data_IF_998668999923
#
_entry.id   IF_998668999923
#
_cell.length_a   1.000
_cell.length_b   1.000
_cell.length_c   1.000
_cell.angle_alpha   90.00
_cell.angle_beta   90.00
_cell.angle_gamma   90.00
#
_symmetry.space_group_name_H-M   'P 1'
#
loop_
_entity.id
_entity.type
_entity.pdbx_description
1 polymer ?
#
# COMPACT_ATOMS: atom_id res chain seq x y z
N UNK A 1 -8.88 -14.73 4.04
CA UNK A 1 -9.92 -14.88 3.65
C UNK A 1 -9.72 -16.58 3.33
N UNK A 2 -8.91 -17.62 2.56
CA UNK A 2 -8.09 -19.09 2.84
C UNK A 2 -8.20 -19.19 4.18
N UNK A 3 -7.68 -19.02 4.68
CA UNK A 3 -7.32 -19.92 6.46
C UNK A 3 -9.05 -19.44 7.33
N UNK A 4 -9.68 -18.48 7.00
CA UNK A 4 -11.05 -18.43 7.25
C UNK A 4 -11.99 -18.99 6.92
N UNK A 5 -11.73 -19.29 5.48
CA UNK A 5 -12.73 -20.05 5.31
C UNK A 5 -12.96 -21.54 4.25
N UNK A 6 -11.58 -21.86 4.40
CA UNK A 6 -11.15 -23.36 4.44
C UNK A 6 -9.82 -23.26 5.32
N UNK A 7 -10.20 -23.94 6.44
CA UNK A 7 -9.36 -24.07 7.68
C UNK A 7 -8.41 -24.94 8.20
N UNK A 8 -8.75 -26.01 7.02
CA UNK A 8 -8.71 -27.51 6.37
C UNK A 8 -7.39 -27.17 5.66
N UNK A 9 -7.02 -26.32 4.75
CA UNK A 9 -5.69 -25.89 4.03
C UNK A 9 -5.31 -25.71 4.75
N UNK A 10 -3.64 -26.65 4.55
CA UNK A 10 -1.99 -25.86 4.96
C UNK A 10 -1.77 -25.18 3.74
N UNK A 11 -0.95 -23.71 4.51
CA UNK A 11 -1.02 -22.84 3.81
C UNK A 11 0.80 -22.26 3.64
N UNK A 12 1.31 -22.42 2.67
CA UNK A 12 2.49 -22.45 2.09
C UNK A 12 3.01 -20.99 1.88
N UNK A 13 3.52 -20.37 2.19
CA UNK A 13 3.70 -18.67 1.84
C UNK A 13 5.56 -18.47 1.71
N UNK A 14 6.05 -18.19 0.05
CA UNK A 14 7.11 -18.17 -0.59
C UNK A 14 7.45 -16.93 -0.94
N UNK A 15 8.55 -16.38 -0.46
CA UNK A 15 9.14 -15.08 -1.10
C UNK A 15 10.41 -15.09 -1.43
N UNK A 16 11.13 -14.52 -3.01
CA UNK A 16 12.14 -14.76 -3.21
C UNK A 16 12.82 -13.50 -2.90
N UNK A 17 12.40 -12.02 -2.36
CA UNK A 17 12.67 -11.20 -1.79
C UNK A 17 13.34 -11.36 0.01
N UNK A 18 14.14 -10.96 -0.15
CA UNK A 18 14.37 -11.31 1.39
C UNK A 18 14.08 -9.90 2.46
N UNK A 19 13.26 -8.74 1.78
CA UNK A 19 12.81 -7.71 2.36
C UNK A 19 11.36 -8.09 2.62
N UNK A 20 10.80 -9.23 1.68
CA UNK A 20 9.33 -9.87 1.71
C UNK A 20 9.01 -10.77 2.80
N UNK A 21 10.50 -11.45 3.17
CA UNK A 21 10.32 -12.95 3.67
C UNK A 21 10.65 -12.42 5.35
N UNK A 22 11.75 -11.44 5.53
CA UNK A 22 12.05 -10.68 6.83
C UNK A 22 10.70 -10.04 7.21
N UNK A 23 9.80 -9.44 6.82
CA UNK A 23 8.44 -9.09 7.61
C UNK A 23 7.61 -9.71 7.55
N UNK A 24 7.68 -11.13 6.91
CA UNK A 24 6.55 -11.87 6.78
C UNK A 24 6.57 -13.52 7.92
N UNK A 25 8.45 -13.54 7.63
CA UNK A 25 8.84 -14.52 8.65
C UNK A 25 7.58 -15.30 9.50
N UNK A 26 7.46 -14.38 10.22
CA UNK A 26 6.21 -14.93 11.29
C UNK A 26 4.49 -14.91 11.34
N UNK A 27 4.53 -15.04 9.73
CA UNK A 27 3.13 -14.62 9.17
C UNK A 27 1.92 -15.71 10.07
N UNK A 28 1.13 -15.11 10.93
CA UNK A 28 0.88 -16.20 11.22
C UNK A 28 -0.56 -16.92 10.88
N UNK A 29 -0.84 -16.77 9.90
CA UNK A 29 -1.99 -17.07 9.11
C UNK A 29 -1.72 -18.48 7.72
N UNK A 30 -0.28 -18.07 7.79
CA UNK A 30 0.51 -19.41 7.09
C UNK A 30 1.45 -20.59 7.63
N UNK A 31 0.77 -21.53 7.54
CA UNK A 31 1.21 -22.99 8.31
C UNK A 31 3.43 -22.68 8.26
N UNK A 32 3.95 -22.78 6.69
CA UNK A 32 4.95 -22.53 6.76
C UNK A 32 5.61 -21.22 5.96
N UNK A 33 6.70 -20.37 6.26
CA UNK A 33 7.14 -19.25 5.69
C UNK A 33 8.43 -19.05 5.05
N UNK A 34 9.08 -19.27 4.39
CA UNK A 34 10.11 -19.34 3.62
C UNK A 34 10.99 -19.15 2.26
N UNK A 35 11.67 -19.17 2.15
CA UNK A 35 12.44 -18.52 0.91
C UNK A 35 11.97 -19.44 -0.01
N UNK A 36 11.89 -18.92 -1.22
CA UNK A 36 12.02 -19.58 -2.58
C UNK A 36 13.00 -19.62 -3.39
N UNK A 37 13.30 -20.70 -3.83
CA UNK A 37 14.50 -21.29 -4.06
C UNK A 37 14.87 -20.38 -5.59
N UNK A 38 16.25 -20.02 -6.23
CA UNK A 38 16.24 -19.60 -8.00
C UNK A 38 15.59 -20.67 -8.80
N UNK A 39 14.75 -19.87 -9.60
CA UNK A 39 14.40 -20.54 -10.67
C UNK A 39 15.29 -21.01 -11.33
N UNK A 40 15.49 -22.74 -11.26
CA UNK A 40 16.14 -23.74 -12.09
C UNK A 40 15.21 -24.98 -12.03
N UNK A 41 15.55 -25.85 -13.06
CA UNK A 41 14.67 -26.91 -13.60
C UNK A 41 14.50 -27.97 -11.96
N UNK A 42 15.79 -27.65 -11.62
CA UNK A 42 16.09 -28.98 -10.22
C UNK A 42 15.78 -28.38 -9.25
N UNK A 43 15.59 -27.04 -9.10
CA UNK A 43 15.29 -26.51 -7.75
C UNK A 43 13.28 -26.36 -7.88
N UNK A 44 13.00 -25.94 -8.94
CA UNK A 44 11.40 -26.01 -9.19
C UNK A 44 11.11 -27.72 -8.55
N UNK A 45 11.70 -28.67 -9.58
CA UNK A 45 11.45 -29.80 -9.30
C UNK A 45 11.61 -30.37 -8.08
N UNK A 46 12.06 -30.08 -7.51
CA UNK A 46 12.54 -30.55 -5.96
C UNK A 46 11.57 -30.01 -5.09
N UNK A 47 11.28 -28.59 -5.11
CA UNK A 47 10.33 -27.67 -4.56
C UNK A 47 9.36 -28.37 -4.50
N UNK A 48 8.81 -28.37 -6.15
CA UNK A 48 7.12 -28.83 -6.23
C UNK A 48 7.12 -30.12 -5.63
N UNK A 49 8.48 -30.83 -5.46
CA UNK A 49 7.98 -32.44 -5.35
C UNK A 49 8.12 -32.40 -3.63
N UNK A 50 8.61 -31.69 -2.64
CA UNK A 50 8.78 -31.03 -1.34
C UNK A 50 7.84 -30.79 -0.74
N UNK A 51 6.88 -29.60 -1.67
CA UNK A 51 5.71 -28.79 -0.87
C UNK A 51 4.23 -30.01 -1.27
N UNK A 52 4.34 -30.41 -2.54
CA UNK A 52 3.45 -31.43 -3.14
C UNK A 52 2.01 -30.46 -2.71
N UNK A 53 2.23 -29.43 -3.45
CA UNK A 53 0.67 -28.67 -3.37
C UNK A 53 -0.56 -29.09 -4.02
N UNK A 54 -1.61 -29.26 -3.82
CA UNK A 54 -2.81 -29.28 -4.09
C UNK A 54 -3.41 -28.00 -5.42
N UNK A 55 -2.68 -26.35 -5.07
CA UNK A 55 -2.64 -25.39 -5.97
C UNK A 55 -1.64 -24.44 -5.59
N UNK A 56 -1.63 -23.59 -6.47
CA UNK A 56 -0.39 -22.74 -6.38
C UNK A 56 -1.18 -21.26 -7.02
N UNK A 57 -0.52 -20.32 -6.25
CA UNK A 57 -1.37 -18.64 -6.32
C UNK A 57 0.06 -18.00 -6.13
N UNK A 58 0.22 -17.44 -7.41
CA UNK A 58 0.80 -16.35 -7.55
C UNK A 58 0.30 -14.63 -7.63
N UNK A 59 1.28 -14.11 -7.21
CA UNK A 59 0.90 -12.67 -7.48
C UNK A 59 1.62 -11.48 -8.01
N UNK A 60 0.68 -11.00 -8.79
CA UNK A 60 0.91 -9.92 -9.93
C UNK A 60 2.07 -10.43 -11.04
N UNK A 61 3.25 -9.69 -10.63
CA UNK A 61 4.34 -10.39 -11.45
C UNK A 61 5.33 -11.18 -11.59
N UNK A 62 4.87 -12.44 -10.85
CA UNK A 62 5.30 -13.44 -10.77
C UNK A 62 5.39 -14.64 -12.13
N UNK A 63 6.24 -14.51 -12.67
CA UNK A 63 6.55 -15.53 -13.75
C UNK A 63 7.55 -16.49 -13.91
N UNK A 64 7.66 -17.54 -12.58
CA UNK A 64 8.59 -18.15 -13.24
C UNK A 64 8.88 -19.39 -13.59
N UNK A 65 9.54 -19.24 -14.77
CA UNK A 65 9.04 -20.52 -15.57
C UNK A 65 9.47 -21.79 -15.73
N UNK A 66 10.22 -22.36 -14.90
CA UNK A 66 10.87 -23.23 -14.32
C UNK A 66 9.70 -23.78 -13.30
N UNK A 67 9.20 -23.30 -12.79
CA UNK A 67 8.06 -23.47 -11.69
C UNK A 67 7.15 -23.52 -12.02
N UNK A 68 6.50 -22.84 -13.19
CA UNK A 68 5.02 -22.69 -13.58
C UNK A 68 5.60 -24.25 -14.54
N UNK A 69 6.52 -24.14 -15.17
CA UNK A 69 6.42 -25.64 -16.18
C UNK A 69 6.67 -26.83 -15.16
N UNK A 70 7.35 -27.05 -13.59
CA UNK A 70 6.52 -28.17 -12.65
C UNK A 70 5.40 -28.39 -12.25
N UNK A 71 4.55 -27.08 -12.16
CA UNK A 71 3.41 -27.21 -11.81
C UNK A 71 2.64 -28.05 -12.45
N UNK A 72 2.58 -27.42 -14.09
CA UNK A 72 1.86 -27.93 -15.33
C UNK A 72 1.82 -29.22 -15.46
N UNK A 73 3.06 -29.96 -15.76
CA UNK A 73 3.46 -31.38 -15.67
C UNK A 73 2.79 -32.14 -14.70
N UNK A 74 2.64 -31.29 -13.49
CA UNK A 74 2.30 -32.63 -11.87
C UNK A 74 0.96 -31.92 -12.14
N UNK A 75 0.14 -31.74 -13.66
CA UNK A 75 -1.76 -31.04 -13.43
C UNK A 75 -1.77 -30.24 -11.61
N UNK A 76 -0.91 -29.60 -11.69
CA UNK A 76 -1.16 -28.58 -10.48
C UNK A 76 -2.11 -27.44 -10.76
N UNK A 77 -3.27 -26.98 -10.16
CA UNK A 77 -3.98 -25.68 -10.95
C UNK A 77 -3.54 -24.53 -10.16
N UNK A 78 -2.84 -24.00 -11.13
CA UNK A 78 -1.84 -22.71 -10.81
C UNK A 78 -2.74 -21.35 -11.59
N UNK A 79 -2.80 -20.17 -10.34
CA UNK A 79 -3.74 -19.37 -10.10
C UNK A 79 -2.80 -17.98 -10.77
N UNK A 80 -2.66 -16.97 -11.18
CA UNK A 80 -1.82 -15.94 -11.47
C UNK A 80 -2.97 -14.78 -10.91
N UNK A 81 -2.82 -14.47 -9.60
CA UNK A 81 -3.87 -12.93 -8.94
C UNK A 81 -3.61 -11.51 -9.13
N UNK A 82 -4.22 -10.70 -9.25
CA UNK A 82 -4.18 -8.87 -9.30
C UNK A 82 -3.13 -8.95 -10.54
N UNK A 83 -3.20 -9.75 -11.54
CA UNK A 83 -1.76 -9.29 -12.27
C UNK A 83 -2.43 -7.96 -13.25
N UNK A 84 -1.27 -6.99 -13.87
CA UNK A 84 -1.90 -6.50 -15.19
C UNK A 84 -0.51 -6.29 -15.66
N UNK A 85 -1.16 -6.16 -17.11
CA UNK A 85 -0.44 -6.14 -18.50
C UNK A 85 -0.07 -4.97 -18.74
N UNK A 86 0.81 -4.64 -19.32
CA UNK A 86 1.15 -3.14 -20.30
C UNK A 86 1.62 -4.15 -21.92
N UNK A 87 1.71 -3.08 -22.80
CA UNK A 87 1.75 -3.40 -24.17
C UNK A 87 3.15 -3.66 -24.16
N UNK A 88 4.61 -2.95 -23.10
CA UNK A 88 5.76 -2.89 -23.54
C UNK A 88 6.35 -4.41 -23.34
N UNK A 89 5.20 -4.84 -22.56
CA UNK A 89 5.75 -6.32 -21.84
C UNK A 89 6.01 -7.44 -22.22
N UNK A 90 7.42 -8.11 -22.61
CA UNK A 90 7.66 -9.71 -23.53
C UNK A 90 7.01 -10.28 -24.10
N UNK A 91 5.90 -10.65 -22.96
CA UNK A 91 4.78 -11.10 -23.99
C UNK A 91 3.75 -10.74 -25.18
N UNK A 92 3.73 -9.10 -25.10
CA UNK A 92 3.54 -8.91 -26.31
C UNK A 92 4.25 -8.32 -27.40
N UNK A 93 5.64 -8.50 -27.56
CA UNK A 93 7.03 -8.59 -28.14
C UNK A 93 6.93 -9.34 -29.00
N UNK A 94 6.96 -9.00 -30.61
CA UNK A 94 7.29 -10.34 -31.68
C UNK A 94 7.74 -11.03 -31.64
N UNK A 95 9.46 -11.59 -30.35
CA UNK A 95 10.08 -12.36 -30.02
C UNK A 95 9.78 -13.34 -28.51
N UNK A 96 8.33 -12.73 -28.19
CA UNK A 96 7.64 -12.82 -26.73
C UNK A 96 7.26 -14.40 -27.05
N UNK A 97 7.36 -15.27 -27.73
CA UNK A 97 7.41 -16.97 -27.93
C UNK A 97 7.55 -17.59 -26.41
N UNK A 98 8.62 -17.36 -25.94
CA UNK A 98 8.99 -18.34 -24.56
C UNK A 98 7.97 -17.76 -23.28
N UNK A 99 7.84 -16.40 -23.35
CA UNK A 99 7.10 -16.15 -22.16
C UNK A 99 5.48 -15.84 -21.97
N UNK A 100 5.23 -16.17 -23.68
CA UNK A 100 3.65 -16.47 -23.95
C UNK A 100 3.29 -18.16 -23.03
N UNK A 101 4.60 -18.98 -23.33
CA UNK A 101 4.24 -20.20 -22.96
C UNK A 101 4.29 -20.24 -21.53
N UNK A 102 4.74 -19.48 -20.65
CA UNK A 102 4.67 -19.25 -19.10
C UNK A 102 2.79 -18.74 -18.81
N UNK A 103 2.25 -17.95 -19.51
CA UNK A 103 1.58 -17.47 -19.65
C UNK A 103 0.03 -18.98 -19.80
N UNK A 104 0.10 -19.74 -20.52
CA UNK A 104 -0.34 -21.00 -21.18
C UNK A 104 -0.22 -21.89 -19.70
N UNK A 105 0.83 -22.14 -18.88
CA UNK A 105 1.11 -22.64 -17.62
C UNK A 105 0.18 -22.09 -16.59
N UNK A 106 -0.50 -21.48 -16.45
CA UNK A 106 -1.71 -20.62 -15.40
C UNK A 106 -3.09 -21.28 -15.98
N UNK A 107 -3.87 -22.34 -14.86
CA UNK A 107 -4.99 -22.77 -15.23
C UNK A 107 -5.99 -21.38 -15.57
N UNK A 108 -5.65 -20.07 -14.66
CA UNK A 108 -6.52 -18.90 -14.94
C UNK A 108 -5.20 -17.69 -14.61
N UNK A 109 -5.70 -16.67 -14.96
CA UNK A 109 -5.28 -15.64 -14.47
C UNK A 109 -6.51 -14.52 -14.46
N UNK A 110 -6.62 -13.85 -13.30
CA UNK A 110 -7.18 -12.45 -12.67
C UNK A 110 -6.46 -11.55 -12.61
N UNK A 111 -6.96 -10.69 -13.52
CA UNK A 111 -5.98 -9.64 -13.91
C UNK A 111 -7.31 -8.38 -13.21
N UNK A 112 -6.41 -6.84 -13.17
CA UNK A 112 -6.90 -5.65 -12.30
C UNK A 112 -7.92 -5.11 -13.54
N UNK A 113 -8.22 -5.30 -14.94
CA UNK A 113 -8.35 -4.51 -15.90
C UNK A 113 -8.40 -5.22 -16.83
N UNK A 114 -9.50 -4.28 -17.87
CA UNK A 114 -10.62 -4.90 -19.02
C UNK A 114 -9.04 -4.45 -20.18
N UNK A 115 -8.14 -3.84 -19.88
CA UNK A 115 -7.05 -3.19 -20.97
C UNK A 115 -6.11 -4.67 -20.80
N UNK A 116 -5.83 -5.19 -19.57
CA UNK A 116 -4.80 -6.17 -19.44
C UNK A 116 -5.68 -7.59 -20.13
N UNK A 117 -6.91 -7.76 -20.25
CA UNK A 117 -7.62 -9.03 -20.78
C UNK A 117 -7.65 -8.61 -21.97
N UNK A 118 -8.11 -7.55 -23.03
CA UNK A 118 -7.58 -7.08 -24.49
C UNK A 118 -6.17 -7.55 -24.73
N UNK A 119 -4.99 -6.90 -23.79
CA UNK A 119 -3.81 -7.06 -24.33
C UNK A 119 -3.96 -8.99 -24.18
N UNK A 120 -3.76 -9.67 -23.28
CA UNK A 120 -3.85 -11.02 -23.44
C UNK A 120 -4.71 -11.82 -24.38
N UNK A 121 -5.77 -11.35 -24.99
CA UNK A 121 -6.35 -11.99 -25.89
C UNK A 121 -6.09 -11.88 -26.94
N UNK A 122 -5.82 -10.67 -27.17
CA UNK A 122 -4.57 -10.37 -28.88
C UNK A 122 -3.40 -11.50 -28.63
N UNK A 123 -3.00 -11.96 -27.61
CA UNK A 123 -1.90 -13.37 -27.79
C UNK A 123 -2.70 -14.71 -27.73
N UNK A 124 -3.78 -15.02 -28.27
CA UNK A 124 -4.45 -15.82 -28.11
C UNK A 124 -4.66 -16.77 -25.97
N UNK A 125 -4.63 -15.96 -24.98
CA UNK A 125 -4.63 -16.33 -23.83
C UNK A 125 -6.26 -16.02 -23.52
N UNK A 126 -6.88 -17.03 -22.81
CA UNK A 126 -8.70 -17.16 -22.77
C UNK A 126 -9.07 -16.94 -21.51
N UNK A 127 -8.24 -17.75 -20.76
CA UNK A 127 -8.65 -18.18 -19.30
C UNK A 127 -8.24 -16.95 -18.34
N UNK A 128 -9.00 -16.04 -18.33
CA UNK A 128 -8.64 -14.74 -17.94
C UNK A 128 -9.88 -14.19 -17.45
N UNK A 129 -10.18 -13.64 -16.06
CA UNK A 129 -11.18 -12.95 -15.87
C UNK A 129 -10.45 -11.53 -15.09
N UNK A 130 -11.51 -10.62 -15.50
CA UNK A 130 -11.24 -9.15 -14.76
C UNK A 130 -12.06 -8.91 -13.39
N UNK A 131 -11.33 -9.23 -12.43
CA UNK A 131 -11.51 -9.18 -10.77
C UNK A 131 -11.03 -7.56 -10.30
N UNK A 132 -10.02 -7.34 -10.63
CA UNK A 132 -9.69 -6.09 -9.70
C UNK A 132 -8.13 -6.56 -8.99
N UNK A 133 -7.96 -6.20 -8.21
CA UNK A 133 -6.42 -5.79 -7.42
C UNK A 133 -7.07 -5.90 -5.95
N UNK A 134 -6.48 -7.07 -5.16
CA UNK A 134 -6.88 -7.63 -4.08
C UNK A 134 -6.22 -6.05 -2.63
N UNK A 135 -5.17 -5.74 -3.31
CA UNK A 135 -4.71 -5.02 -2.36
C UNK A 135 -6.41 -3.49 -2.21
N UNK A 136 -6.70 -3.20 -2.66
CA UNK A 136 -8.20 -2.42 -2.14
C UNK A 136 -8.91 -3.28 -1.42
N UNK A 137 -9.00 -5.07 -1.48
CA UNK A 137 -9.86 -5.45 -0.10
C UNK A 137 -9.17 -5.15 0.90
N UNK A 138 -7.79 -5.41 1.21
CA UNK A 138 -6.96 -5.56 2.04
C UNK A 138 -7.03 -4.24 2.98
N UNK A 139 -6.74 -2.95 1.81
CA UNK A 139 -6.64 -1.57 2.78
C UNK A 139 -7.95 -1.36 3.91
N UNK A 140 -8.82 -1.77 3.04
CA UNK A 140 -10.75 -1.92 3.40
C UNK A 140 -10.53 -2.38 4.82
N UNK A 141 -10.10 -3.75 4.57
CA UNK A 141 -9.95 -4.78 5.81
C UNK A 141 -9.36 -4.08 6.97
N UNK A 142 -8.06 -3.68 7.09
CA UNK A 142 -6.99 -2.65 7.72
C UNK A 142 -7.92 -1.86 8.81
N UNK A 143 -8.57 -1.16 7.19
CA UNK A 143 -9.70 0.33 7.75
C UNK A 143 -10.46 0.15 8.99
N UNK A 144 -11.35 -1.00 8.85
CA UNK A 144 -12.20 -1.96 9.61
C UNK A 144 -11.39 -2.18 10.81
N UNK A 145 -10.27 -3.07 10.58
CA UNK A 145 -9.41 -3.43 12.18
C UNK A 145 -9.04 -2.71 12.67
N UNK A 146 -8.32 -1.42 12.16
CA UNK A 146 -7.26 -0.64 12.86
C UNK A 146 -8.49 -0.28 14.71
N UNK A 147 -7.18 -0.51 15.44
CA UNK A 147 -7.50 0.23 16.63
C UNK A 147 -7.74 1.15 17.29
N UNK A 148 -8.38 2.42 18.06
CA UNK A 148 -8.50 3.66 18.11
C UNK A 148 -6.85 4.07 19.05
N UNK A 149 -6.47 4.82 18.69
CA UNK A 149 -5.33 5.61 19.77
C UNK A 149 -6.05 7.06 20.47
N UNK A 150 -6.33 6.93 21.50
CA UNK A 150 -7.11 7.73 22.86
C UNK A 150 -6.17 8.83 22.36
N UNK A 151 -4.78 9.11 22.49
CA UNK A 151 -4.02 10.53 22.69
C UNK A 151 -4.44 10.88 21.34
N UNK A 152 -4.81 10.30 20.00
CA UNK A 152 -4.87 10.55 18.74
C UNK A 152 -6.24 11.34 18.74
N UNK A 153 -7.20 10.56 19.02
CA UNK A 153 -8.63 11.38 19.20
C UNK A 153 -8.57 12.58 19.94
N UNK A 154 -7.95 12.51 20.78
CA UNK A 154 -7.78 13.67 22.12
C UNK A 154 -7.24 15.15 20.95
N UNK A 155 -5.66 14.64 20.13
CA UNK A 155 -5.43 15.35 18.90
C UNK A 155 -6.88 16.05 18.37
N UNK A 156 -7.10 15.22 17.69
CA UNK A 156 -8.62 15.56 16.68
C UNK A 156 -9.73 16.52 17.62
N UNK A 157 -9.91 16.22 18.34
CA UNK A 157 -10.80 16.95 19.44
C UNK A 157 -9.91 18.25 19.43
N UNK A 158 -8.85 18.38 19.56
CA UNK A 158 -8.21 19.91 19.64
C UNK A 158 -8.77 21.23 18.81
N UNK A 159 -9.19 20.57 17.34
CA UNK A 159 -9.98 21.55 16.07
C UNK A 159 -8.75 21.92 15.26
N UNK A 160 -7.95 21.13 15.37
CA UNK A 160 -6.64 21.35 14.45
C UNK A 160 -6.60 20.66 13.32
N UNK A 161 -6.49 20.82 12.54
CA UNK A 161 -6.40 20.05 11.16
C UNK A 161 -4.84 19.24 11.25
N UNK A 162 -4.74 17.89 10.65
CA UNK A 162 -4.39 16.65 11.10
C UNK A 162 -3.78 16.36 9.46
N UNK A 163 -2.21 16.62 8.99
CA UNK A 163 -1.64 16.46 7.78
C UNK A 163 -0.59 15.00 8.33
N UNK A 164 -1.19 13.73 7.46
CA UNK A 164 -0.01 12.73 7.92
C UNK A 164 0.65 12.75 6.29
N UNK A 165 2.36 12.56 6.77
CA UNK A 165 3.35 12.83 5.61
C UNK A 165 3.82 11.12 5.71
N UNK A 166 3.05 10.81 5.26
CA UNK A 166 3.21 9.04 5.40
C UNK A 166 4.62 8.70 4.23
N UNK A 167 5.77 7.82 4.51
CA UNK A 167 6.48 7.22 3.92
C UNK A 167 7.53 8.20 3.65
N UNK A 168 7.48 9.72 3.91
CA UNK A 168 8.40 10.27 3.67
C UNK A 168 9.73 10.16 3.58
N UNK A 169 10.66 11.07 2.82
CA UNK A 169 11.99 10.98 2.70
C UNK A 169 12.82 12.25 2.91
N UNK A 170 13.80 12.39 2.70
CA UNK A 170 14.44 13.62 3.31
C UNK A 170 13.84 14.42 1.93
N UNK A 171 14.24 14.46 0.76
CA UNK A 171 13.31 15.21 -0.49
C UNK A 171 11.95 16.12 -0.31
N UNK A 172 11.22 14.67 0.40
CA UNK A 172 10.00 15.33 0.21
C UNK A 172 9.53 16.02 1.71
N UNK A 173 10.57 15.87 3.04
CA UNK A 173 10.75 16.34 4.47
C UNK A 173 10.72 18.31 4.29
N UNK A 174 11.97 18.11 3.43
CA UNK A 174 12.54 19.64 2.63
C UNK A 174 11.27 20.69 2.32
N UNK A 175 10.31 20.25 1.64
CA UNK A 175 9.21 20.54 0.59
C UNK A 175 8.45 21.25 1.28
N UNK A 176 7.99 20.38 2.54
CA UNK A 176 6.93 21.22 4.20
C UNK A 176 7.62 21.41 4.85
N UNK A 177 8.81 21.10 5.37
CA UNK A 177 9.06 21.60 7.07
C UNK A 177 8.98 23.07 7.16
N UNK A 178 9.08 24.02 6.35
CA UNK A 178 8.78 25.59 6.65
C UNK A 178 7.38 26.08 6.71
N UNK A 179 6.71 25.00 5.81
CA UNK A 179 5.21 25.58 6.09
C UNK A 179 4.50 24.75 6.82
N UNK A 180 5.10 23.55 7.37
CA UNK A 180 4.54 23.46 8.48
C UNK A 180 4.40 23.53 9.73
N UNK A 181 5.97 24.24 10.08
CA UNK A 181 6.13 25.13 11.17
C UNK A 181 5.77 26.41 10.93
N UNK A 182 5.45 27.18 9.86
CA UNK A 182 4.61 28.32 9.71
C UNK A 182 3.33 28.29 10.60
N UNK A 183 3.00 27.38 10.25
CA UNK A 183 0.83 26.97 10.69
C UNK A 183 0.83 26.83 11.84
N UNK A 184 0.19 26.95 12.93
CA UNK A 184 -0.36 27.07 14.14
C UNK A 184 -1.28 26.36 14.71
N UNK A 185 -2.45 26.17 13.73
CA UNK A 185 -3.41 25.24 13.61
C UNK A 185 -3.62 24.04 13.28
N UNK A 186 -2.35 23.49 12.74
CA UNK A 186 -2.08 22.21 12.33
C UNK A 186 -1.07 21.56 12.69
N UNK A 187 -1.22 20.23 12.54
CA UNK A 187 -0.55 19.44 13.06
C UNK A 187 0.18 17.78 12.12
N UNK A 188 1.29 18.31 12.06
CA UNK A 188 1.77 17.05 11.39
C UNK A 188 2.39 15.96 11.88
N UNK A 189 1.96 14.84 11.23
CA UNK A 189 1.97 13.50 11.62
C UNK A 189 2.90 12.49 10.80
N UNK A 190 4.35 12.87 11.05
CA UNK A 190 5.88 12.76 9.92
C UNK A 190 5.76 11.07 10.40
N UNK A 191 5.74 10.15 9.32
CA UNK A 191 6.59 9.35 9.26
C UNK A 191 7.41 8.49 8.14
N UNK A 192 8.84 8.90 8.60
CA UNK A 192 9.87 8.35 7.49
C UNK A 192 9.41 6.93 7.12
N UNK A 193 10.06 7.03 5.73
CA UNK A 193 9.87 5.61 5.22
C UNK A 193 10.83 4.42 6.21
N UNK A 194 12.62 5.50 6.13
CA UNK A 194 13.55 4.17 7.15
C UNK A 194 13.98 5.71 8.44
N UNK A 195 14.28 4.96 9.22
CA UNK A 195 14.65 5.50 10.30
C UNK A 195 15.31 5.01 11.39
N UNK A 196 16.39 5.47 12.08
CA UNK A 196 16.97 5.02 12.95
C UNK A 196 17.00 6.39 14.17
N UNK A 197 17.91 6.24 15.30
CA UNK A 197 17.33 6.65 16.62
C UNK A 197 18.35 8.84 16.08
N UNK A 198 19.40 8.43 15.27
CA UNK A 198 20.09 9.36 14.92
C UNK A 198 19.11 10.33 13.96
N UNK A 199 18.24 9.82 12.69
CA UNK A 199 17.64 10.10 12.32
C UNK A 199 16.00 11.02 12.78
N UNK A 200 15.58 10.14 13.66
CA UNK A 200 14.38 10.46 14.21
C UNK A 200 14.66 11.87 15.36
N UNK A 201 16.02 11.45 16.06
CA UNK A 201 16.40 12.97 16.64
C UNK A 201 16.50 14.22 15.73
N UNK A 202 17.13 13.89 14.87
CA UNK A 202 17.41 14.93 13.65
C UNK A 202 15.76 15.77 13.31
N UNK A 203 14.77 14.52 12.91
CA UNK A 203 13.43 15.13 12.72
C UNK A 203 12.84 15.66 13.58
N UNK A 204 13.27 15.52 14.90
CA UNK A 204 12.52 16.42 16.04
C UNK A 204 13.42 17.62 16.17
N UNK A 205 14.14 17.81 16.35
CA UNK A 205 15.34 18.79 16.11
C UNK A 205 14.63 20.08 14.97
N UNK A 206 14.09 19.20 13.75
CA UNK A 206 14.22 19.85 12.40
C UNK A 206 12.78 20.82 12.55
N UNK A 207 11.83 19.73 13.18
CA UNK A 207 10.51 19.97 13.31
C UNK A 207 9.71 20.68 14.84
N UNK A 208 10.42 20.71 15.91
CA UNK A 208 10.53 21.71 16.70
C UNK A 208 10.87 23.21 16.82
N UNK A 209 9.85 23.79 16.85
CA UNK A 209 9.60 25.54 16.80
C UNK A 209 9.81 26.23 18.25
N UNK A 210 8.95 25.43 19.17
CA UNK A 210 8.53 25.43 21.19
C UNK A 210 9.27 24.08 21.87
N UNK A 211 9.47 24.36 22.75
CA UNK A 211 9.74 23.03 24.11
C UNK A 211 8.60 22.61 23.58
N UNK A 212 8.48 21.45 23.52
CA UNK A 212 7.10 20.48 23.80
C UNK A 212 6.19 20.21 22.75
N UNK A 213 6.71 21.00 21.44
CA UNK A 213 5.55 21.16 20.33
C UNK A 213 5.85 19.74 19.52
N UNK A 214 7.11 19.15 19.61
CA UNK A 214 7.35 18.21 18.79
C UNK A 214 7.51 17.28 19.67
N UNK A 215 7.10 15.62 19.41
CA UNK A 215 6.85 14.60 20.11
C UNK A 215 6.89 12.96 19.11
N UNK A 216 7.55 12.17 20.17
CA UNK A 216 7.73 10.54 19.35
C UNK A 216 6.30 9.79 19.34
N UNK A 217 5.92 9.22 18.43
CA UNK A 217 4.63 8.21 18.41
C UNK A 217 4.79 7.30 19.75
N UNK A 218 5.39 6.90 20.15
CA UNK A 218 5.89 5.99 21.56
C UNK A 218 5.35 7.30 22.92
N UNK A 219 6.41 8.33 22.79
CA UNK A 219 5.91 8.92 23.60
C UNK A 219 4.98 9.46 23.97
N UNK A 220 4.07 10.14 22.61
CA UNK A 220 2.71 10.67 23.13
C UNK A 220 1.46 9.31 23.81
N UNK A 221 2.05 7.97 22.94
CA UNK A 221 1.32 6.81 23.21
C UNK A 221 1.17 6.85 25.04
N UNK A 222 2.69 6.55 25.12
CA UNK A 222 2.81 6.31 26.88
C UNK A 222 2.29 7.24 27.86
N UNK A 223 1.47 8.58 27.45
CA UNK A 223 0.77 9.40 28.33
C UNK A 223 -0.54 8.46 28.60
N UNK A 224 -0.94 8.67 30.02
CA UNK A 224 -1.96 7.85 30.13
C UNK A 224 -3.30 8.19 30.66
N UNK A 225 -2.77 9.67 31.15
CA UNK A 225 -3.76 10.62 31.82
C UNK A 225 -4.23 11.73 31.38
N UNK A 226 -5.90 11.58 31.13
CA UNK A 226 -6.51 12.21 30.42
C UNK A 226 -6.34 13.99 30.53
N UNK A 227 -5.53 14.16 31.57
CA UNK A 227 -5.44 15.76 31.47
C UNK A 227 -4.04 16.06 30.88
N UNK A 228 -3.59 15.62 31.43
CA UNK A 228 -1.75 15.48 30.21
C UNK A 228 -1.89 15.56 29.23
N UNK A 229 -2.52 14.35 28.28
CA UNK A 229 -2.96 14.31 27.32
C UNK A 229 -3.83 15.40 26.38
N UNK A 230 -4.78 15.87 27.35
CA UNK A 230 -5.58 17.04 26.55
C UNK A 230 -3.96 18.20 26.89
N UNK A 231 -3.80 18.86 27.93
CA UNK A 231 -2.41 19.75 27.97
C UNK A 231 -1.30 19.39 26.67
N UNK A 232 -1.17 17.96 26.31
CA UNK A 232 0.39 17.33 25.56
C UNK A 232 -0.38 17.71 24.18
N UNK A 233 -1.52 17.29 23.95
CA UNK A 233 -2.09 17.37 22.57
C UNK A 233 -2.78 18.74 21.39
N UNK A 234 -3.27 19.77 22.80
CA UNK A 234 -3.43 20.99 22.46
C UNK A 234 -2.19 22.11 22.11
N UNK A 235 -0.37 21.62 22.51
CA UNK A 235 -0.02 22.03 21.88
C UNK A 235 0.86 22.18 20.65
N UNK A 236 0.86 20.94 20.25
CA UNK A 236 1.82 20.04 19.43
C UNK A 236 1.42 20.34 18.13
N UNK A 237 2.87 20.34 17.56
CA UNK A 237 2.74 20.83 15.93
C UNK A 237 3.32 19.95 15.25
N UNK A 238 3.88 18.66 15.54
CA UNK A 238 4.16 17.45 14.70
C UNK A 238 4.70 16.28 15.72
N UNK A 239 4.12 15.41 15.24
CA UNK A 239 4.39 13.66 15.71
C UNK A 239 5.16 13.29 14.96
N UNK A 240 6.19 12.48 15.10
CA UNK A 240 7.20 11.55 14.30
C UNK A 240 6.65 10.11 14.96
N UNK A 241 6.42 9.23 13.74
CA UNK A 241 6.41 7.73 14.06
C UNK A 241 7.46 7.22 13.83
N UNK A 242 7.51 6.28 14.98
CA UNK A 242 9.42 5.67 15.74
C UNK A 242 9.14 4.43 15.71
N UNK A 243 7.97 3.67 15.12
CA UNK A 243 7.47 2.42 14.85
C UNK A 243 7.20 1.78 13.58
N UNK A 244 7.05 0.48 13.21
CA UNK A 244 6.79 0.27 11.99
C UNK A 244 5.61 -0.29 12.26
N UNK A 245 4.96 -0.05 11.06
CA UNK A 245 3.41 -0.65 10.92
C UNK A 245 2.14 0.26 11.69
N UNK A 246 2.37 1.32 12.05
CA UNK A 246 1.38 2.44 12.81
C UNK A 246 0.66 3.21 11.58
N UNK A 247 1.65 3.15 9.77
CA UNK A 247 1.04 4.29 9.34
C UNK A 247 -0.29 4.63 8.63
N UNK A 248 -1.16 2.95 8.58
CA UNK A 248 -2.16 2.30 8.07
C UNK A 248 -3.33 2.91 8.92
N UNK A 249 -2.86 2.70 10.74
CA UNK A 249 -3.98 3.02 11.30
C UNK A 249 -3.85 4.88 11.31
N UNK A 250 -2.64 5.56 11.27
CA UNK A 250 -2.64 6.64 11.68
C UNK A 250 -3.38 8.11 10.63
N UNK A 251 -3.56 7.32 9.28
CA UNK A 251 -4.76 7.99 7.91
C UNK A 251 -6.00 8.11 8.72
N UNK A 252 -6.42 7.45 9.60
CA UNK A 252 -7.72 7.67 10.18
C UNK A 252 -7.82 8.79 10.94
N UNK A 253 -6.92 9.48 11.13
CA UNK A 253 -7.35 10.72 11.97
C UNK A 253 -6.40 11.99 11.35
N UNK A 254 -6.33 11.84 10.19
CA UNK A 254 -5.79 12.75 8.95
C UNK A 254 -6.78 13.33 8.64
N UNK A 255 -6.58 14.92 8.30
CA UNK A 255 -7.53 15.29 7.29
C UNK A 255 -6.67 15.39 5.52
N UNK A 256 -5.79 15.46 5.21
CA UNK A 256 -4.99 15.59 4.39
C UNK A 256 -3.77 14.27 4.70
N UNK A 257 -3.63 13.49 3.27
CA UNK A 257 -1.93 12.91 3.29
C UNK A 257 -1.41 13.06 2.17
N UNK A 258 -0.20 13.22 2.73
CA UNK A 258 0.96 13.54 1.92
C UNK A 258 1.51 11.84 1.58
N UNK A 259 1.70 11.77 0.52
CA UNK A 259 2.67 10.02 0.59
C UNK A 259 4.19 10.49 -0.31
N UNK A 260 5.16 10.36 0.32
CA UNK A 260 6.40 9.87 0.23
C UNK A 260 7.10 9.10 -1.27
N UNK A 261 8.46 9.35 -1.34
CA UNK A 261 9.01 8.62 -2.55
C UNK A 261 8.96 9.23 -3.75
N UNK A 262 7.86 10.27 -4.35
CA UNK A 262 7.32 10.39 -5.37
C UNK A 262 8.09 11.43 -6.51
N UNK A 263 9.53 12.25 -5.13
CA UNK A 263 10.97 13.00 -5.72
C UNK A 263 11.86 11.85 -5.63
N UNK A 264 11.83 10.90 -5.79
CA UNK A 264 13.12 9.65 -5.19
C UNK A 264 12.62 8.38 -6.33
N UNK A 265 12.14 7.58 -5.24
CA UNK A 265 12.23 6.21 -6.18
C UNK A 265 10.89 5.38 -6.44
N UNK A 266 10.05 6.40 -6.31
CA UNK A 266 8.39 6.53 -6.53
C UNK A 266 7.50 6.61 -5.60
N UNK A 267 6.05 6.66 -5.16
CA UNK A 267 5.49 6.58 -4.52
C UNK A 267 5.05 5.58 -3.85
N UNK A 268 4.65 5.66 -2.45
CA UNK A 268 4.13 4.54 -1.29
C UNK A 268 2.66 4.38 -1.80
N UNK A 269 2.25 3.60 -1.16
CA UNK A 269 1.10 2.98 -1.28
C UNK A 269 -0.19 4.00 -0.43
N UNK A 270 -0.95 4.99 -1.78
CA UNK A 270 -1.85 5.53 -1.76
C UNK A 270 -3.15 5.29 -1.17
N UNK A 271 -3.76 4.10 -1.64
CA UNK A 271 -4.58 3.31 -1.47
C UNK A 271 -5.09 3.41 0.30
N UNK A 272 -3.67 3.29 1.14
CA UNK A 272 -3.92 3.11 2.95
C UNK A 272 -4.16 4.19 3.18
N UNK A 273 -3.88 5.81 2.87
CA UNK A 273 -4.65 6.98 2.84
C UNK A 273 -5.94 7.18 2.15
N UNK A 274 -6.42 6.74 0.78
CA UNK A 274 -7.59 7.10 0.07
C UNK A 274 -8.89 6.45 0.61
N UNK A 275 -8.33 5.27 1.50
CA UNK A 275 -9.25 4.49 2.15
C UNK A 275 -10.35 4.84 3.50
N UNK A 276 -9.75 5.69 3.74
CA UNK A 276 -9.88 7.04 4.83
C UNK A 276 -10.96 8.08 4.47
N UNK A 277 -11.01 8.63 2.81
CA UNK A 277 -11.69 9.23 2.22
C UNK A 277 -11.45 10.98 2.58
N UNK A 278 -9.89 11.12 2.32
CA UNK A 278 -9.19 11.91 2.87
C UNK A 278 -8.24 12.13 1.60
N UNK A 279 -8.59 13.27 1.16
CA UNK A 279 -7.50 14.05 -0.20
C UNK A 279 -6.17 13.26 -0.10
N UNK A 280 -5.19 12.71 -1.11
CA UNK A 280 -3.92 12.40 -1.20
C UNK A 280 -3.34 13.07 -2.15
N UNK A 281 -2.18 13.60 -1.51
CA UNK A 281 -1.32 14.48 -2.15
C UNK A 281 0.17 13.69 -2.69
N UNK A 282 0.93 13.59 -3.71
CA UNK A 282 2.03 13.06 -4.21
C UNK A 282 3.05 13.68 -5.15
N UNK A 283 4.06 12.92 -5.13
CA UNK A 283 5.32 14.08 -5.82
C UNK A 283 5.34 12.98 -7.80
N UNK A 284 6.06 13.66 -8.51
CA UNK A 284 6.10 13.58 -9.95
C UNK A 284 6.06 11.61 -10.18
N UNK A 285 6.62 11.35 -9.48
CA UNK A 285 7.23 9.35 -10.36
C UNK A 285 6.05 8.69 -9.69
N UNK A 286 4.79 8.95 -10.09
CA UNK A 286 3.97 7.92 -9.93
C UNK A 286 3.26 6.99 -11.21
N UNK A 287 3.90 7.30 -12.23
CA UNK A 287 3.42 6.65 -13.56
C UNK A 287 3.36 5.52 -13.99
N UNK A 288 3.58 4.49 -13.06
CA UNK A 288 3.97 3.25 -12.70
C UNK A 288 2.83 2.37 -11.70
N UNK A 289 2.39 3.36 -10.93
CA UNK A 289 1.28 3.34 -10.45
C UNK A 289 -0.14 4.04 -11.17
N UNK A 290 -1.42 2.71 -11.40
CA UNK A 290 -2.63 3.26 -12.16
C UNK A 290 -3.38 4.03 -10.91
N UNK A 291 -3.31 3.24 -9.85
CA UNK A 291 -4.12 3.90 -8.62
C UNK A 291 -4.14 5.66 -8.48
N UNK A 292 -2.38 5.89 -8.70
CA UNK A 292 -2.57 7.47 -8.85
C UNK A 292 -3.12 8.31 -9.76
N UNK A 293 -2.84 8.05 -11.27
CA UNK A 293 -3.65 8.35 -12.20
C UNK A 293 -5.42 8.49 -11.53
N UNK A 294 -5.85 7.65 -11.46
CA UNK A 294 -7.07 6.93 -11.76
C UNK A 294 -7.43 8.54 -10.01
N UNK A 295 -6.80 8.27 -9.22
CA UNK A 295 -6.97 9.65 -8.07
C UNK A 295 -6.91 10.62 -8.55
N UNK A 296 -6.09 10.78 -9.25
CA UNK A 296 -6.18 12.54 -10.02
C UNK A 296 -7.15 12.45 -10.77
N UNK A 297 -7.66 11.95 -12.23
CA UNK A 297 -8.70 11.42 -12.34
C UNK A 297 -9.93 11.76 -11.97
N UNK A 298 -10.09 11.21 -10.40
CA UNK A 298 -11.49 11.55 -9.73
C UNK A 298 -11.72 12.89 -9.51
N UNK A 299 -10.67 13.65 -9.09
CA UNK A 299 -10.27 14.72 -8.06
C UNK A 299 -10.19 14.30 -6.39
N UNK A 300 -9.41 13.10 -6.50
CA UNK A 300 -9.11 12.97 -5.01
C UNK A 300 -7.70 12.74 -4.34
N UNK A 301 -6.79 12.99 -5.98
CA UNK A 301 -5.49 12.68 -5.76
C UNK A 301 -5.04 13.83 -6.46
N UNK A 302 -3.68 14.87 -6.14
CA UNK A 302 -3.22 16.02 -6.26
C UNK A 302 -1.70 15.47 -6.33
N UNK A 303 -1.38 15.61 -8.08
CA UNK A 303 -0.13 15.85 -7.96
C UNK A 303 0.85 17.06 -7.68
N UNK A 304 1.98 16.41 -7.25
CA UNK A 304 2.81 17.62 -7.06
C UNK A 304 4.44 18.01 -7.64
N UNK A 305 4.96 18.91 -8.31
CA UNK A 305 5.97 19.05 -9.10
C UNK A 305 6.75 19.68 -8.13
N UNK A 306 6.86 20.40 -7.09
CA UNK A 306 7.95 21.17 -6.13
C UNK A 306 6.79 21.85 -4.74
N UNK A 307 8.29 22.39 -3.94
CA UNK A 307 7.75 23.05 -2.54
C UNK A 307 6.28 24.07 -3.01
N UNK A 308 6.61 25.12 -4.60
CA UNK A 308 5.49 26.40 -4.21
C UNK A 308 4.35 25.18 -4.32
N UNK A 309 4.13 24.68 -5.21
CA UNK A 309 2.68 23.45 -6.11
C UNK A 309 2.51 22.77 -4.79
N UNK A 310 2.98 22.26 -3.62
CA UNK A 310 2.66 21.64 -2.25
C UNK A 310 1.97 22.58 -1.76
N UNK A 311 2.67 23.56 -1.26
CA UNK A 311 2.21 24.64 -0.26
C UNK A 311 0.84 25.22 -0.73
N UNK A 312 0.26 25.49 -1.96
CA UNK A 312 -0.77 25.93 -2.83
C UNK A 312 -1.48 24.85 -2.86
N UNK A 313 -1.42 23.65 -2.49
CA UNK A 313 -2.37 22.70 -2.50
C UNK A 313 -2.89 22.72 -1.06
N UNK A 314 -1.93 22.31 -0.44
CA UNK A 314 -2.50 22.41 1.08
C UNK A 314 -2.91 23.82 1.62
N UNK A 315 -2.58 24.89 1.34
CA UNK A 315 -3.37 25.92 1.92
C UNK A 315 -5.18 26.10 1.24
N UNK A 316 -4.81 25.50 -0.42
CA UNK A 316 -6.57 25.42 -1.00
C UNK A 316 -7.68 24.40 -0.32
N UNK A 317 -6.77 22.96 0.29
CA UNK A 317 -7.51 22.20 1.27
C UNK A 317 -7.72 22.70 2.43
N UNK A 318 -6.90 23.85 3.15
CA UNK A 318 -6.55 24.21 4.95
C UNK A 318 -8.20 24.77 4.56
N UNK A 319 -8.26 25.85 3.81
CA UNK A 319 -9.24 27.38 3.22
C UNK A 319 -10.21 27.02 3.14
N UNK A 320 -10.39 25.95 2.36
CA UNK A 320 -11.85 25.56 1.24
C UNK A 320 -12.23 24.00 1.93
N UNK A 321 -12.88 24.39 2.98
CA UNK A 321 -13.74 22.97 3.71
C UNK A 321 -14.62 22.23 2.32
N UNK A 322 -15.10 22.67 1.48
CA UNK A 322 -16.16 22.40 0.44
C UNK A 322 -15.26 21.45 -0.51
N UNK A 323 -13.85 21.76 -0.86
CA UNK A 323 -12.90 21.29 -1.68
C UNK A 323 -12.10 20.09 -0.79
N UNK A 324 -11.89 20.25 0.24
CA UNK A 324 -11.45 19.42 1.46
C UNK A 324 -12.18 18.30 1.26
N UNK A 325 -13.39 18.24 2.00
CA UNK A 325 -14.64 17.05 1.62
C UNK A 325 -14.53 16.65 0.71
N UNK A 326 -15.16 17.15 -0.68
CA UNK A 326 -15.28 16.61 -2.20
C UNK A 326 -14.26 15.83 -2.30
N UNK A 327 -12.71 16.22 -2.28
CA UNK A 327 -11.15 15.56 -2.65
C UNK A 327 -11.55 14.32 -1.78
N UNK A 328 -11.72 14.59 -0.41
CA UNK A 328 -11.45 13.40 0.11
C UNK A 328 -12.60 12.60 -0.15
N UNK A 329 -13.72 12.68 -0.31
CA UNK A 329 -15.20 12.36 -0.62
C UNK A 329 -14.68 11.26 -2.10
N UNK A 330 -14.34 11.95 -3.22
CA UNK A 330 -13.55 11.34 -3.81
C UNK A 330 -12.55 10.02 -4.20
N UNK A 331 -11.59 10.33 -3.25
CA UNK A 331 -10.77 9.38 -2.48
C UNK A 331 -11.31 8.37 -1.85
N UNK A 332 -11.97 8.28 -0.91
CA UNK A 332 -12.86 6.79 -0.58
C UNK A 332 -13.84 6.66 -1.45
N UNK A 333 -14.44 7.33 -2.13
CA UNK A 333 -15.64 7.06 -3.43
C UNK A 333 -14.44 5.97 -4.40
N UNK A 334 -13.39 6.29 -4.96
CA UNK A 334 -12.66 5.26 -5.57
C UNK A 334 -12.19 3.83 -4.96
N UNK A 335 -11.76 4.16 -3.51
CA UNK A 335 -11.02 2.87 -3.19
C UNK A 335 -12.56 1.43 -3.06
N UNK A 336 -13.79 2.69 -2.46
CA UNK A 336 -15.28 1.71 -2.51
C UNK A 336 -15.78 0.92 -3.40
N UNK A 337 -15.35 1.79 -4.96
CA UNK A 337 -15.61 0.79 -6.26
C UNK A 337 -14.59 -0.04 -6.49
N UNK A 338 -13.41 -0.24 -6.01
CA UNK A 338 -12.44 -1.07 -6.47
C UNK A 338 -12.29 -2.40 -5.81
N UNK A 339 -12.89 -2.24 -4.33
CA UNK A 339 -13.34 -3.75 -3.81
C UNK A 339 -13.93 -4.58 -4.03
N UNK A 340 -13.47 -5.90 -4.15
CA UNK A 340 -14.16 -7.07 -4.61
C UNK A 340 -13.40 -8.25 -5.23
N UNK A 341 -12.22 -7.78 -5.07
CA UNK A 341 -11.63 -8.94 -6.47
C UNK A 341 -10.99 -9.87 -5.12
N UNK A 342 -10.87 -9.92 -3.85
CA UNK A 342 -10.55 -10.92 -2.59
C UNK A 342 -11.79 -11.91 -3.17
N UNK A 343 -13.17 -11.73 -2.75
CA UNK A 343 -14.21 -12.74 -2.80
C UNK A 343 -14.23 -13.53 -3.91
N UNK A 344 -14.66 -12.61 -5.06
CA UNK A 344 -14.59 -12.68 -6.78
C UNK A 344 -13.33 -14.52 -6.78
N UNK A 345 -12.14 -14.07 -6.71
CA UNK A 345 -11.17 -14.91 -7.10
C UNK A 345 -11.14 -16.29 -5.79
N UNK A 346 -11.44 -16.07 -4.65
CA UNK A 346 -11.90 -17.05 -3.73
C UNK A 346 -13.06 -17.61 -4.43
N UNK A 347 -14.23 -17.07 -4.85
CA UNK A 347 -14.96 -17.98 -5.35
C UNK A 347 -14.80 -18.89 -6.14
N UNK A 348 -14.24 -18.25 -7.33
CA UNK A 348 -13.80 -18.52 -8.86
C UNK A 348 -12.92 -19.63 -8.62
N UNK A 349 -11.65 -19.86 -7.70
CA UNK A 349 -11.10 -20.59 -7.50
C UNK A 349 -11.80 -22.02 -6.55
N UNK A 350 -12.39 -21.91 -5.62
CA UNK A 350 -12.88 -22.82 -5.11
C UNK A 350 -14.56 -23.22 -5.76
N UNK A 351 -14.60 -23.05 -6.76
CA UNK A 351 -16.37 -23.15 -7.00
C UNK A 351 -17.30 -22.99 -5.86
N UNK A 352 -17.58 -21.76 -5.30
CA UNK A 352 -18.59 -21.41 -4.09
C UNK A 352 -19.22 -20.55 -4.91
#
# INVERSE_FOLDING_TARGET
>A
MIRRERPELGIVLSFFSPSGYEVRKNYPVADIVCYLPFDTASNARRWVETINPEMAIFVKYEFWGNYLEQLKKKDIPTYLISAIFRKSQSFFQWWGGTFRHMLGCYSKLYVQDEASARLLAGINVHNVDVTGDTRFDRVTDICRTTHEIAQMEALKNTGKKIIVFGSSWKADEQLYADWLRSHTDICGVIAPHEFDNCRLQKLKEEFTTKQGDTILLSELTSITDTADIYKCTKQLKCIIVDSFGQLASLYRYGDIAYIGGGFGHGIHNINEAAVYGIPVIFGPKHQKFKEATDLINCGGGFEVSGKTQLESILNTLISDEKTLYTSGKAAGSYIARNIGATPAIFKSIFDI
#
